data_IF_488490022534
#
_entry.id   IF_488490022534
#
_cell.length_a   1.000
_cell.length_b   1.000
_cell.length_c   1.000
_cell.angle_alpha   90.00
_cell.angle_beta   90.00
_cell.angle_gamma   90.00
#
_symmetry.space_group_name_H-M   'P 1'
#
loop_
_entity.id
_entity.type
_entity.pdbx_description
1 polymer ?
#
# COMPACT_ATOMS: atom_id res chain seq x y z
N UNK A 1 -20.77 9.00 -0.51
CA UNK A 1 -19.18 9.35 -1.55
C UNK A 1 -18.74 7.58 -1.16
N UNK A 2 -18.05 7.32 -2.32
CA UNK A 2 -17.65 6.05 -2.79
C UNK A 2 -15.63 6.07 -1.98
N UNK A 3 -15.85 5.08 -1.04
CA UNK A 3 -14.34 5.03 -1.42
C UNK A 3 -13.25 4.86 -2.72
N UNK A 4 -12.30 4.95 -2.93
CA UNK A 4 -10.88 4.42 -3.83
C UNK A 4 -10.59 2.82 -3.54
N UNK A 5 -10.56 2.42 -4.37
CA UNK A 5 -10.36 1.05 -4.32
C UNK A 5 -8.98 0.49 -4.60
N UNK A 6 -8.46 -0.32 -3.64
CA UNK A 6 -6.94 -0.41 -3.99
C UNK A 6 -7.02 -2.09 -4.10
N UNK A 7 -5.71 -2.76 -4.51
CA UNK A 7 -5.48 -3.95 -4.73
C UNK A 7 -4.18 -4.29 -3.56
N UNK A 8 -4.21 -5.28 -3.03
CA UNK A 8 -3.14 -5.78 -2.56
C UNK A 8 -2.57 -7.38 -3.01
N UNK A 9 -1.50 -7.18 -3.45
CA UNK A 9 -0.83 -8.20 -4.11
C UNK A 9 0.41 -8.84 -3.50
N UNK A 10 0.67 -10.06 -3.57
CA UNK A 10 2.19 -10.75 -3.02
C UNK A 10 2.45 -11.81 -4.21
N UNK A 11 3.93 -11.43 -4.98
CA UNK A 11 4.45 -11.96 -5.87
C UNK A 11 5.75 -12.72 -5.49
N UNK A 12 5.71 -13.61 -4.63
CA UNK A 12 6.77 -14.35 -4.14
C UNK A 12 7.12 -13.45 -2.86
N UNK A 13 8.70 -12.98 -3.05
CA UNK A 13 9.09 -12.09 -2.05
C UNK A 13 8.45 -10.36 -1.96
N UNK A 14 8.22 -10.24 -3.23
CA UNK A 14 7.62 -8.89 -3.64
C UNK A 14 5.90 -8.76 -3.28
N UNK A 15 5.64 -7.82 -2.89
CA UNK A 15 4.53 -7.06 -2.75
C UNK A 15 3.91 -6.00 -2.94
N UNK A 16 2.53 -5.01 -3.51
CA UNK A 16 2.36 -4.21 -3.90
C UNK A 16 0.69 -3.68 -3.41
N UNK A 17 0.46 -2.42 -3.11
CA UNK A 17 -0.72 -1.93 -3.03
C UNK A 17 -0.71 -0.82 -3.95
N UNK A 18 -2.02 -1.18 -5.07
CA UNK A 18 -2.22 -0.30 -6.55
C UNK A 18 -3.31 0.18 -6.49
N UNK A 19 -3.58 1.30 -6.86
CA UNK A 19 -4.80 1.68 -7.82
C UNK A 19 -5.08 0.88 -8.93
N UNK A 20 -5.87 0.11 -9.32
CA UNK A 20 -5.93 -0.35 -10.68
C UNK A 20 -6.43 0.52 -11.62
N UNK A 21 -7.29 1.90 -11.53
CA UNK A 21 -6.77 2.45 -12.67
C UNK A 21 -5.55 3.80 -12.70
N UNK A 22 -4.77 3.01 -12.30
CA UNK A 22 -3.41 4.18 -12.38
C UNK A 22 -2.86 3.22 -13.57
N UNK A 23 -2.17 3.90 -14.89
CA UNK A 23 -1.42 2.97 -15.06
C UNK A 23 0.23 3.13 -15.04
N UNK A 24 0.98 2.67 -15.50
CA UNK A 24 2.65 2.62 -15.39
C UNK A 24 3.42 3.71 -15.17
N UNK A 25 2.83 5.43 -15.36
CA UNK A 25 3.42 6.07 -14.91
C UNK A 25 4.03 7.16 -13.96
N UNK A 26 4.06 6.42 -12.98
CA UNK A 26 4.06 6.28 -11.16
C UNK A 26 5.01 6.77 -11.65
N UNK A 27 5.36 8.46 -11.12
CA UNK A 27 6.59 9.08 -10.28
C UNK A 27 6.79 8.28 -9.30
N UNK A 28 7.95 7.91 -8.89
CA UNK A 28 8.49 7.20 -7.51
C UNK A 28 8.53 8.35 -6.48
N UNK A 29 8.24 8.70 -5.45
CA UNK A 29 9.13 9.21 -4.42
C UNK A 29 10.49 9.03 -4.14
N UNK A 30 11.34 9.10 -4.53
CA UNK A 30 12.52 8.95 -4.21
C UNK A 30 12.91 8.29 -2.81
N UNK A 31 13.50 6.80 -2.86
CA UNK A 31 14.55 6.50 -1.58
C UNK A 31 13.29 6.56 -0.31
N UNK A 32 12.55 5.87 -0.25
CA UNK A 32 11.14 5.92 1.18
C UNK A 32 11.28 4.27 0.81
N UNK A 33 11.52 3.38 1.78
CA UNK A 33 11.09 2.39 1.74
C UNK A 33 10.10 2.07 3.27
N UNK A 34 8.89 1.29 2.38
CA UNK A 34 8.13 1.23 0.56
C UNK A 34 8.41 2.09 -0.48
N UNK A 35 8.56 1.83 -1.41
CA UNK A 35 8.53 3.29 -2.20
C UNK A 35 7.25 3.40 -2.51
N UNK A 36 7.17 4.67 -2.40
CA UNK A 36 5.87 5.15 -2.48
C UNK A 36 5.87 5.75 -3.42
N UNK A 37 4.79 5.53 -4.38
CA UNK A 37 4.13 6.51 -5.60
C UNK A 37 2.80 7.67 -4.80
N UNK A 38 2.86 8.71 -5.01
CA UNK A 38 1.90 9.75 -5.43
C UNK A 38 1.57 10.85 -6.20
N UNK A 39 -0.02 10.65 -6.81
CA UNK A 39 -0.04 11.38 -7.65
C UNK A 39 -1.59 12.15 -7.37
N UNK A 40 -1.85 13.56 -7.33
CA UNK A 40 -2.44 14.37 -6.92
C UNK A 40 -2.39 14.46 -5.68
N UNK A 41 -1.41 13.87 -4.96
CA UNK A 41 -1.66 14.16 -3.48
C UNK A 41 -2.70 12.74 -3.01
N UNK A 42 -2.52 12.01 -3.75
CA UNK A 42 -2.93 10.48 -3.49
C UNK A 42 -2.12 9.41 -3.85
N UNK A 43 -1.86 9.04 -2.93
CA UNK A 43 -1.12 7.17 -3.07
C UNK A 43 -1.94 6.57 -3.92
N UNK A 44 -0.71 6.24 -5.20
CA UNK A 44 -1.62 5.18 -6.34
C UNK A 44 -0.66 3.79 -6.15
N UNK A 45 0.32 3.88 -5.59
CA UNK A 45 1.49 2.66 -5.46
C UNK A 45 2.31 2.71 -4.14
N UNK A 46 2.16 1.75 -3.43
CA UNK A 46 3.43 1.14 -2.51
C UNK A 46 3.67 -0.16 -3.02
N UNK A 47 5.41 -0.40 -2.81
CA UNK A 47 5.95 -1.68 -3.25
C UNK A 47 7.03 -1.72 -2.31
N UNK A 48 7.52 -2.87 -2.27
CA UNK A 48 8.66 -3.22 -1.69
C UNK A 48 8.45 -5.05 -1.95
N UNK A 49 10.07 -5.54 -1.83
CA UNK A 49 10.45 -6.92 -1.45
C UNK A 49 10.84 -7.28 -0.23
N UNK A 50 10.84 -6.46 0.49
CA UNK A 50 10.79 -6.89 2.14
C UNK A 50 9.34 -5.87 2.58
N UNK A 51 9.10 -7.56 4.06
CA UNK A 51 7.85 -7.27 4.72
C UNK A 51 8.11 -5.71 5.47
N UNK A 52 6.90 -4.84 5.30
CA UNK A 52 6.93 -3.99 6.41
C UNK A 52 7.86 -4.02 7.48
N UNK A 53 8.68 -3.36 7.91
CA UNK A 53 9.17 -2.85 9.32
C UNK A 53 8.06 -2.22 10.18
N UNK A 54 8.26 -2.67 11.80
CA UNK A 54 7.92 -1.94 12.35
C UNK A 54 8.15 -0.13 12.13
N UNK A 55 9.34 0.59 12.13
CA UNK A 55 10.17 1.92 11.70
C UNK A 55 9.49 2.19 10.78
N UNK A 56 9.17 1.42 9.58
CA UNK A 56 8.54 2.26 8.26
C UNK A 56 7.24 2.32 8.35
N UNK A 57 6.40 1.38 9.03
CA UNK A 57 4.96 1.73 9.55
C UNK A 57 5.07 3.14 10.78
N UNK A 58 6.03 3.10 11.09
CA UNK A 58 5.89 4.24 12.64
C UNK A 58 6.31 5.69 11.57
N UNK A 59 7.29 5.63 10.54
CA UNK A 59 7.37 6.71 9.74
C UNK A 59 6.26 7.04 8.60
N UNK A 60 5.64 6.17 8.21
CA UNK A 60 3.98 6.42 7.06
C UNK A 60 3.05 7.26 8.07
N UNK A 61 3.67 6.94 9.47
CA UNK A 61 2.05 7.50 10.44
C UNK A 61 2.51 9.27 10.08
N UNK A 62 3.59 9.64 9.75
CA UNK A 62 3.86 10.99 9.74
C UNK A 62 3.52 11.36 8.39
N UNK A 63 2.99 11.18 7.46
CA UNK A 63 2.38 11.62 6.35
C UNK A 63 0.57 11.66 6.09
N UNK A 64 0.25 12.38 5.85
CA UNK A 64 -1.00 12.88 5.89
C UNK A 64 -1.72 11.66 5.36
N UNK A 65 -0.97 10.86 3.73
CA UNK A 65 -1.84 10.30 2.85
C UNK A 65 -2.10 8.90 3.19
N UNK A 66 -1.14 8.56 4.42
CA UNK A 66 -1.24 7.26 4.31
C UNK A 66 -2.92 7.25 5.29
N UNK A 67 -3.27 7.76 5.82
CA UNK A 67 -4.28 8.21 6.30
C UNK A 67 -5.60 8.11 6.01
N UNK A 68 -5.69 7.93 4.21
CA UNK A 68 -6.60 7.96 3.38
C UNK A 68 -7.58 7.16 3.37
N UNK A 69 -9.05 6.83 3.56
CA UNK A 69 -9.83 5.49 3.99
C UNK A 69 -9.84 4.75 2.70
N UNK A 70 -9.88 3.50 2.02
CA UNK A 70 -10.04 3.41 1.15
C UNK A 70 -10.21 1.69 1.10
N UNK A 71 -10.91 1.17 -0.26
CA UNK A 71 -11.25 -0.40 0.32
C UNK A 71 -10.39 -1.10 -0.25
N UNK A 72 -9.40 -2.14 0.29
CA UNK A 72 -8.79 -2.67 0.14
C UNK A 72 -8.97 -4.30 -0.57
N UNK A 73 -8.81 -4.83 -1.61
CA UNK A 73 -9.02 -6.60 -2.02
C UNK A 73 -7.70 -6.53 -1.86
N UNK A 74 -7.49 -8.01 -1.20
CA UNK A 74 -6.13 -8.70 -1.25
C UNK A 74 -6.41 -9.88 -2.52
N UNK A 75 -5.10 -9.64 -3.35
CA UNK A 75 -5.52 -10.35 -4.71
C UNK A 75 -5.63 -12.08 -4.69
N UNK A 76 -4.27 -12.71 -3.67
CA UNK A 76 -3.99 -14.28 -3.10
C UNK A 76 -5.20 -14.86 -2.49
N UNK A 77 -6.43 -14.29 -1.68
CA UNK A 77 -7.22 -15.03 -1.47
C UNK A 77 -8.37 -13.89 -1.59
N UNK A 78 -8.91 -13.16 -2.15
CA UNK A 78 -10.07 -12.54 -2.11
C UNK A 78 -10.87 -12.04 -0.71
N UNK A 79 -9.80 -11.66 0.06
CA UNK A 79 -9.93 -11.61 1.75
C UNK A 79 -10.46 -9.02 0.60
N UNK A 80 -11.19 -8.69 1.35
CA UNK A 80 -11.86 -7.41 1.62
C UNK A 80 -11.97 -6.71 2.74
N UNK A 81 -11.40 -5.41 2.87
CA UNK A 81 -11.44 -4.29 3.97
C UNK A 81 -11.78 -3.10 3.59
N UNK A 82 -12.25 -2.51 4.78
CA UNK A 82 -12.09 -0.88 4.79
C UNK A 82 -11.18 -0.45 5.49
N UNK A 83 -10.01 0.47 5.33
CA UNK A 83 -9.04 1.16 6.23
C UNK A 83 -8.21 2.18 5.92
N UNK A 84 -7.08 2.39 6.26
CA UNK A 84 -5.98 3.25 6.22
C UNK A 84 -5.01 2.79 5.34
N UNK A 85 -4.07 3.05 4.80
CA UNK A 85 -2.88 2.63 4.25
C UNK A 85 -1.79 2.01 4.84
N UNK A 86 -1.67 2.64 6.31
CA UNK A 86 -1.81 2.09 7.72
C UNK A 86 -1.87 0.82 8.10
N UNK A 87 -3.05 0.29 8.16
CA UNK A 87 -4.23 -0.71 8.17
C UNK A 87 -3.38 -1.53 7.36
N UNK A 88 -3.38 -1.27 5.83
CA UNK A 88 -3.07 -2.15 4.74
C UNK A 88 -1.65 -2.58 5.08
N UNK A 89 -0.61 -2.13 5.39
CA UNK A 89 1.18 -1.91 5.78
C UNK A 89 0.66 -3.29 7.21
N UNK A 90 -0.06 -3.09 8.35
CA UNK A 90 0.09 -4.11 9.19
C UNK A 90 -0.69 -5.29 8.58
N UNK A 91 -1.59 -5.55 7.50
CA UNK A 91 -2.23 -6.95 7.17
C UNK A 91 -0.93 -7.44 6.49
N UNK A 92 -0.20 -6.72 5.58
CA UNK A 92 1.03 -7.82 5.07
C UNK A 92 2.44 -7.70 5.77
N UNK A 93 2.57 -6.92 6.79
CA UNK A 93 3.17 -7.79 7.87
C UNK A 93 2.92 -8.91 8.46
N UNK A 94 1.40 -8.69 9.03
CA UNK A 94 0.96 -9.62 10.06
C UNK A 94 0.76 -10.67 8.46
N UNK A 95 0.91 -10.92 7.11
CA UNK A 95 0.50 -11.77 6.47
C UNK A 95 1.58 -12.39 5.33
N UNK A 96 2.24 -11.96 4.81
CA UNK A 96 2.73 -11.74 3.96
C UNK A 96 4.80 -12.39 4.10
N UNK A 97 4.91 -11.81 5.59
CA UNK A 97 6.29 -12.26 6.52
C UNK A 97 6.57 -14.05 6.45
N UNK A 98 7.36 -14.60 5.82
CA UNK A 98 7.79 -16.04 6.48
C UNK A 98 9.22 -15.63 6.93
#
# INVERSE_FOLDING_TARGET
>A
MENRKLTIGSYGIEWAIKDPNHGDEAQGLGIIAPITSVMGGKIVEIFDILTPYQEDIDEAKEYKEFYEICDFEVLSNGYKFTGTFIDALEYIKANFGK
#
